data_IF_410044021966
#
_entry.id   IF_410044021966
#
_cell.length_a   1.000
_cell.length_b   1.000
_cell.length_c   1.000
_cell.angle_alpha   90.00
_cell.angle_beta   90.00
_cell.angle_gamma   90.00
#
_symmetry.space_group_name_H-M   'P 1'
#
loop_
_entity.id
_entity.type
_entity.pdbx_description
1 polymer ?
#
# COMPACT_ATOMS: atom_id res chain seq x y z
N UNK A 1 20.10 14.72 18.32
CA UNK A 1 20.61 13.83 17.13
C UNK A 1 19.42 12.65 17.20
N UNK A 2 19.99 11.87 18.24
CA UNK A 2 18.86 10.83 17.91
C UNK A 2 17.37 10.37 17.77
N UNK A 3 16.54 11.69 18.16
CA UNK A 3 14.99 11.91 18.36
C UNK A 3 14.99 12.24 16.51
N UNK A 4 16.13 13.15 15.43
CA UNK A 4 16.18 13.01 14.23
C UNK A 4 15.99 11.60 13.77
N UNK A 5 16.74 10.74 13.97
CA UNK A 5 16.98 9.58 12.87
C UNK A 5 15.83 8.96 13.55
N UNK A 6 15.84 8.56 14.94
CA UNK A 6 13.92 7.60 14.46
C UNK A 6 12.89 8.19 14.33
N UNK A 7 13.14 9.85 13.96
CA UNK A 7 11.51 10.03 13.37
C UNK A 7 11.82 10.22 11.86
N UNK A 8 13.33 9.92 11.35
CA UNK A 8 13.15 9.83 10.00
C UNK A 8 13.33 8.19 9.35
N UNK A 9 13.03 7.48 10.56
CA UNK A 9 13.44 5.60 10.17
C UNK A 9 12.09 5.52 10.46
N UNK A 10 11.02 5.55 11.51
CA UNK A 10 9.91 5.64 11.37
C UNK A 10 8.97 6.28 10.03
N UNK A 11 9.50 7.46 9.35
CA UNK A 11 8.73 7.88 8.32
C UNK A 11 9.05 6.86 7.17
N UNK A 12 10.30 6.39 7.23
CA UNK A 12 10.55 5.57 5.86
C UNK A 12 10.31 4.19 5.83
N UNK A 13 9.98 4.00 7.03
CA UNK A 13 8.88 2.57 7.38
C UNK A 13 7.85 2.88 7.32
N UNK A 14 6.93 3.95 7.31
CA UNK A 14 5.55 3.82 6.76
C UNK A 14 5.56 4.10 4.94
N UNK A 15 6.48 5.07 5.00
CA UNK A 15 6.66 5.25 3.12
C UNK A 15 6.66 4.00 2.42
N UNK A 16 7.50 3.06 2.73
CA UNK A 16 8.02 1.84 2.50
C UNK A 16 6.93 0.43 2.40
N UNK A 17 6.10 0.59 3.65
CA UNK A 17 5.16 -0.26 4.06
C UNK A 17 3.95 0.11 3.46
N UNK A 18 3.59 1.52 3.41
CA UNK A 18 2.41 2.04 2.47
C UNK A 18 3.11 1.65 0.60
N UNK A 19 4.43 1.76 0.19
CA UNK A 19 4.30 1.84 -1.16
C UNK A 19 3.93 0.37 -1.85
N UNK A 20 4.67 -0.47 -0.39
CA UNK A 20 4.96 -2.24 -0.68
C UNK A 20 3.33 -2.84 -0.66
N UNK A 21 2.27 -2.02 -0.01
CA UNK A 21 0.92 -2.71 0.42
C UNK A 21 0.62 -1.88 -1.12
N UNK A 22 0.81 -1.20 -1.89
CA UNK A 22 0.22 -0.31 -3.04
C UNK A 22 0.64 -0.76 -3.67
N UNK A 23 1.39 -1.32 -4.24
CA UNK A 23 2.37 -2.25 -5.07
C UNK A 23 1.80 -3.85 -5.23
N UNK A 24 1.66 -4.58 -4.03
CA UNK A 24 1.49 -5.87 -4.03
C UNK A 24 -0.18 -5.81 -4.02
N UNK A 25 -1.22 -4.87 -4.04
CA UNK A 25 -2.39 -4.57 -4.29
C UNK A 25 -2.65 -4.30 -6.10
N UNK A 26 -1.62 -3.30 -6.51
CA UNK A 26 -2.29 -2.99 -7.81
C UNK A 26 -1.69 -4.52 -8.57
N UNK A 27 -0.43 -5.16 -8.03
CA UNK A 27 -0.10 -6.43 -9.05
C UNK A 27 -1.01 -7.27 -8.98
N UNK A 28 -1.92 -7.77 -7.74
CA UNK A 28 -3.29 -8.24 -7.66
C UNK A 28 -4.08 -8.08 -8.28
N UNK A 29 -4.29 -6.98 -8.48
CA UNK A 29 -5.96 -6.45 -9.57
C UNK A 29 -5.68 -6.57 -10.94
N UNK A 30 -3.66 -6.24 -11.63
CA UNK A 30 -3.43 -6.65 -12.64
C UNK A 30 -3.45 -8.28 -12.81
N UNK A 31 -3.41 -9.22 -11.86
CA UNK A 31 -3.53 -10.09 -11.79
C UNK A 31 -5.02 -10.73 -11.88
N UNK A 32 -5.56 -10.50 -11.61
CA UNK A 32 -6.72 -10.87 -11.63
C UNK A 32 -7.38 -11.16 -12.62
N UNK A 33 -7.23 -9.00 -13.36
CA UNK A 33 -7.53 -9.24 -14.47
C UNK A 33 -7.15 -10.20 -15.38
N UNK A 34 -5.88 -10.76 -15.49
CA UNK A 34 -5.21 -11.66 -16.39
C UNK A 34 -5.79 -13.07 -15.74
N UNK A 35 -6.39 -13.47 -14.77
CA UNK A 35 -7.33 -15.25 -14.82
C UNK A 35 -8.93 -14.71 -15.29
N UNK A 36 -9.20 -13.47 -14.97
CA UNK A 36 -10.39 -13.53 -15.60
C UNK A 36 -10.54 -13.60 -16.99
N UNK A 37 -9.84 -12.93 -17.76
CA UNK A 37 -9.47 -13.24 -19.08
C UNK A 37 -9.12 -15.28 -19.70
N UNK A 38 -8.38 -15.36 -18.62
CA UNK A 38 -7.83 -16.84 -18.95
C UNK A 38 -9.39 -17.78 -18.47
N UNK A 39 -10.25 -17.19 -17.84
CA UNK A 39 -11.55 -18.12 -17.44
C UNK A 39 -11.55 -18.80 -15.93
N UNK A 40 -10.89 -18.13 -15.77
CA UNK A 40 -10.60 -18.76 -13.90
C UNK A 40 -11.03 -17.52 -13.08
N UNK A 41 -12.54 -17.61 -13.10
CA UNK A 41 -13.01 -16.18 -12.15
C UNK A 41 -13.11 -16.64 -10.81
N UNK A 42 -13.06 -17.65 -10.40
CA UNK A 42 -12.71 -17.93 -8.28
C UNK A 42 -11.84 -17.48 -8.51
N UNK A 43 -10.45 -18.05 -8.80
CA UNK A 43 -9.33 -17.33 -8.75
C UNK A 43 -9.06 -15.82 -8.76
N UNK A 44 -9.89 -15.17 -9.62
CA UNK A 44 -9.74 -13.84 -10.11
C UNK A 44 -10.69 -12.97 -9.03
N UNK A 45 -11.48 -13.84 -8.58
CA UNK A 45 -12.42 -12.65 -7.48
C UNK A 45 -11.29 -12.67 -6.37
N UNK A 46 -10.98 -13.80 -6.06
CA UNK A 46 -10.19 -13.74 -5.06
C UNK A 46 -9.15 -12.93 -4.93
N UNK A 47 -8.52 -12.70 -5.97
CA UNK A 47 -7.23 -11.66 -6.11
C UNK A 47 -7.38 -10.60 -6.10
N UNK A 48 -8.97 -10.13 -6.78
CA UNK A 48 -9.42 -8.60 -6.84
C UNK A 48 -9.80 -8.38 -4.90
N UNK A 49 -10.34 -9.25 -4.64
CA UNK A 49 -10.44 -8.72 -2.81
C UNK A 49 -9.17 -8.53 -1.89
N UNK A 50 -8.12 -9.43 -2.28
CA UNK A 50 -6.97 -9.32 -1.67
C UNK A 50 -6.31 -8.03 -2.14
N UNK A 51 -6.38 -7.51 -3.54
CA UNK A 51 -5.83 -6.43 -4.01
C UNK A 51 -6.41 -5.39 -3.68
N UNK A 52 -8.03 -5.31 -3.91
CA UNK A 52 -8.58 -3.62 -3.09
C UNK A 52 -8.35 -3.75 -1.57
N UNK A 53 -8.33 -5.10 -0.81
CA UNK A 53 -7.74 -4.72 0.55
C UNK A 53 -6.45 -4.27 0.44
N UNK A 54 -5.52 -4.69 -0.02
CA UNK A 54 -4.26 -4.27 0.16
C UNK A 54 -4.20 -2.95 0.18
N UNK A 55 -4.99 -2.07 -1.30
CA UNK A 55 -4.91 -1.10 -1.48
C UNK A 55 -5.36 -0.13 -0.64
N UNK A 56 -6.73 -0.92 -0.28
CA UNK A 56 -7.58 0.26 0.67
C UNK A 56 -6.38 0.48 2.17
N UNK A 57 -5.87 -0.59 2.67
CA UNK A 57 -4.49 -0.58 4.07
C UNK A 57 -3.68 0.21 2.84
N UNK A 58 -2.89 0.40 1.82
CA UNK A 58 -1.83 1.24 1.61
C UNK A 58 -2.77 2.76 1.57
N UNK A 59 -3.83 2.86 1.18
CA UNK A 59 -4.58 4.04 1.33
C UNK A 59 -4.78 4.75 2.84
N UNK A 60 -5.25 4.13 3.91
CA UNK A 60 -5.75 4.90 5.07
C UNK A 60 -4.31 4.76 5.90
N UNK A 61 -3.06 3.80 5.57
CA UNK A 61 -1.90 4.24 6.15
C UNK A 61 -1.48 5.36 5.57
N UNK A 62 -1.53 5.57 4.17
CA UNK A 62 -1.18 6.81 3.77
C UNK A 62 -1.48 7.85 3.95
N UNK A 63 -2.72 7.84 3.96
CA UNK A 63 -3.69 9.27 4.34
C UNK A 63 -3.77 9.61 5.94
N UNK A 64 -3.55 8.29 6.86
CA UNK A 64 -3.53 8.45 8.18
C UNK A 64 -2.26 8.69 9.10
N UNK A 65 -1.28 8.04 8.78
CA UNK A 65 0.40 8.02 9.10
C UNK A 65 1.27 9.20 8.41
N UNK A 66 1.10 8.72 6.90
CA UNK A 66 2.31 9.21 6.33
C UNK A 66 2.15 10.85 6.01
N UNK A 67 1.40 10.87 5.43
CA UNK A 67 0.78 12.41 5.02
C UNK A 67 0.84 13.31 6.10
N UNK A 68 -0.03 13.15 6.98
CA UNK A 68 0.11 14.55 8.42
C UNK A 68 1.86 13.95 8.81
N UNK A 69 2.52 13.36 8.53
CA UNK A 69 4.35 13.21 8.92
C UNK A 69 4.62 14.07 7.74
N UNK A 70 4.48 13.50 6.77
CA UNK A 70 5.09 14.39 5.58
C UNK A 70 4.90 16.21 5.93
N UNK A 71 3.70 16.51 6.26
CA UNK A 71 2.97 17.87 6.02
C UNK A 71 4.01 18.56 7.45
N UNK A 72 4.05 18.03 8.32
CA UNK A 72 4.60 18.44 9.65
C UNK A 72 5.86 18.43 9.50
N UNK A 73 6.70 18.45 8.53
CA UNK A 73 8.41 18.07 8.16
C UNK A 73 8.27 19.45 7.30
N UNK A 74 7.54 20.08 6.27
CA UNK A 74 7.38 20.75 5.57
C UNK A 74 7.28 22.02 6.51
N UNK A 75 6.32 22.36 7.42
CA UNK A 75 5.89 23.17 7.76
C UNK A 75 7.24 23.84 8.85
#
# INVERSE_FOLDING_TARGET
MRELVVSAAELLAYLLTTGVLAAVGLFAELTSVSYISAGNTTFAVWLAVVGAVALYAAFSLGTEQLLPRLRSLRA
#
